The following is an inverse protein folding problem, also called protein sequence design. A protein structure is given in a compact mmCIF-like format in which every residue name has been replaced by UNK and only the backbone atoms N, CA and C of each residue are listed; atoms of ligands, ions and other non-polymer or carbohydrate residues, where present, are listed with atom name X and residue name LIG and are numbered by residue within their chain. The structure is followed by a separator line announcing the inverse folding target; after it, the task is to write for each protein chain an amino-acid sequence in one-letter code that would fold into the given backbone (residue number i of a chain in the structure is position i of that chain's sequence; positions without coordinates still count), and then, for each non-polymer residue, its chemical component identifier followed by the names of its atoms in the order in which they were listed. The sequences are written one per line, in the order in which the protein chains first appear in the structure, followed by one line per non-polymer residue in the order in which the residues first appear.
data_IF_931128096206
#
_entry.id   IF_931128096206
#
_cell.length_a   1.000
_cell.length_b   1.000
_cell.length_c   1.000
_cell.angle_alpha   90.00
_cell.angle_beta   90.00
_cell.angle_gamma   90.00
#
_symmetry.space_group_name_H-M   'P 1'
#
loop_
_entity.id
_entity.type
_entity.pdbx_description
1 polymer ?
#
# COMPACT_ATOMS: atom_id res chain seq x y z
N UNK A 1 1.47 6.50 2.16
CA UNK A 1 2.27 6.10 1.42
C UNK A 1 1.96 4.57 0.63
N UNK A 2 1.62 4.43 -0.24
CA UNK A 2 1.43 2.76 -0.69
C UNK A 2 2.28 2.60 -1.08
N UNK A 3 2.33 1.21 -1.87
CA UNK A 3 3.39 0.58 -2.53
C UNK A 3 4.23 1.90 -3.77
N UNK A 4 4.19 2.76 -4.11
CA UNK A 4 3.87 3.71 -5.02
C UNK A 4 3.27 4.28 -6.15
N UNK A 5 4.03 4.80 -7.18
CA UNK A 5 2.82 4.53 -8.62
C UNK A 5 3.95 3.60 -9.64
N UNK A 6 3.47 3.05 -10.77
CA UNK A 6 4.32 2.92 -11.37
C UNK A 6 5.56 3.51 -11.88
N UNK A 7 6.79 3.10 -11.77
CA UNK A 7 8.05 3.52 -12.17
C UNK A 7 7.76 3.80 -14.09
N UNK A 8 7.75 5.30 -14.16
CA UNK A 8 7.66 5.68 -15.49
C UNK A 8 8.92 5.46 -16.35
N UNK A 9 10.01 5.70 -16.19
CA UNK A 9 11.22 5.25 -16.48
C UNK A 9 10.94 3.55 -16.87
N UNK A 10 10.91 2.95 -16.06
CA UNK A 10 10.66 1.08 -16.40
C UNK A 10 9.27 0.89 -17.63
N UNK A 11 8.34 1.43 -17.29
CA UNK A 11 6.85 1.87 -17.68
C UNK A 11 7.27 1.96 -19.54
N UNK A 12 8.05 2.72 -19.51
CA UNK A 12 8.33 3.63 -20.94
C UNK A 12 9.07 2.64 -21.19
N UNK A 13 10.54 1.74 -20.71
CA UNK A 13 11.41 1.09 -21.46
C UNK A 13 10.70 -0.46 -21.39
N UNK A 14 9.60 -0.54 -21.22
CA UNK A 14 8.73 -1.87 -21.26
C UNK A 14 7.92 -1.63 -22.29
N UNK A 15 6.78 -0.62 -22.31
CA UNK A 15 5.99 -0.29 -23.99
C UNK A 15 7.13 -0.21 -25.32
N UNK A 16 8.57 0.30 -25.23
CA UNK A 16 9.13 0.37 -25.98
C UNK A 16 9.87 -0.98 -26.93
N UNK A 17 9.94 -1.96 -25.73
CA UNK A 17 10.15 -3.22 -25.96
C UNK A 17 9.28 -3.90 -26.45
N UNK A 18 8.20 -3.57 -26.06
CA UNK A 18 6.83 -4.36 -27.11
C UNK A 18 6.04 -3.57 -28.08
N UNK A 19 6.92 -2.48 -28.69
CA UNK A 19 6.11 -1.86 -29.73
C UNK A 19 5.50 -0.68 -29.65
N UNK A 20 5.27 -0.60 -28.48
CA UNK A 20 3.96 -0.11 -27.99
C UNK A 20 4.22 1.27 -27.27
N UNK A 21 5.30 1.90 -28.07
CA UNK A 21 5.50 3.40 -27.35
C UNK A 21 5.36 4.52 -27.92
N UNK A 22 4.12 5.11 -26.92
CA UNK A 22 3.43 6.39 -27.45
C UNK A 22 4.58 7.75 -27.99
N UNK A 23 5.96 7.74 -27.91
CA UNK A 23 6.40 8.71 -28.14
C UNK A 23 7.29 9.00 -26.66
N UNK A 24 7.64 8.01 -25.73
CA UNK A 24 8.74 8.23 -24.42
C UNK A 24 9.43 8.29 -24.94
N UNK A 25 10.36 9.25 -24.37
CA UNK A 25 12.15 9.49 -24.67
C UNK A 25 12.92 8.58 -23.28
N UNK A 26 12.73 7.01 -24.04
CA UNK A 26 13.42 6.18 -22.91
C UNK A 26 14.50 6.59 -22.26
N UNK A 27 15.42 7.06 -22.60
CA UNK A 27 16.71 7.18 -22.18
C UNK A 27 16.84 8.69 -21.25
N UNK A 28 15.92 9.26 -22.01
CA UNK A 28 15.96 10.51 -21.40
C UNK A 28 15.27 10.44 -19.76
N UNK A 29 14.17 9.78 -19.83
CA UNK A 29 13.39 9.36 -18.92
C UNK A 29 14.39 8.69 -17.68
N UNK A 30 15.04 7.97 -17.88
CA UNK A 30 16.06 7.10 -16.67
C UNK A 30 16.88 8.48 -16.71
N UNK A 31 17.56 9.21 -17.78
CA UNK A 31 18.48 10.04 -17.10
C UNK A 31 17.85 11.02 -15.66
N UNK A 32 16.68 11.23 -16.18
CA UNK A 32 15.56 11.96 -15.25
C UNK A 32 15.41 10.95 -14.07
N UNK A 33 15.06 9.83 -14.15
CA UNK A 33 15.15 8.91 -12.52
C UNK A 33 16.08 9.01 -11.77
N UNK A 34 17.73 8.67 -12.28
CA UNK A 34 18.54 8.72 -12.30
C UNK A 34 19.27 9.96 -11.41
N UNK A 35 19.79 10.98 -12.16
CA UNK A 35 20.49 12.63 -12.08
C UNK A 35 19.37 13.29 -11.32
N UNK A 36 18.04 13.63 -11.46
CA UNK A 36 16.97 14.41 -10.88
C UNK A 36 16.40 13.69 -9.92
N UNK A 37 15.99 12.54 -10.06
CA UNK A 37 14.88 12.15 -8.99
C UNK A 37 15.74 11.62 -7.99
N UNK A 38 16.86 10.89 -8.15
CA UNK A 38 17.35 10.24 -7.42
C UNK A 38 18.17 10.95 -5.91
N UNK A 39 19.10 12.43 -6.54
CA UNK A 39 19.22 13.00 -5.09
C UNK A 39 17.75 13.84 -4.54
N UNK A 40 16.61 13.76 -4.97
CA UNK A 40 15.69 14.28 -4.38
C UNK A 40 14.66 13.04 -3.65
N UNK A 41 14.83 11.87 -3.68
CA UNK A 41 14.09 10.81 -3.33
C UNK A 41 14.96 9.94 -1.98
N UNK A 42 14.55 10.60 -0.80
CA UNK A 42 15.68 9.96 0.20
C UNK A 42 15.25 8.26 0.82
N UNK A 43 14.51 7.58 -0.19
CA UNK A 43 14.41 6.17 -0.93
C UNK A 43 13.64 5.90 -2.00
N UNK A 44 13.90 4.47 -2.71
CA UNK A 44 12.96 3.73 -3.44
C UNK A 44 11.89 3.20 -2.86
N UNK A 45 10.05 3.36 -3.00
CA UNK A 45 9.50 3.21 -2.29
C UNK A 45 9.85 1.72 -2.64
N UNK A 46 9.82 0.77 -1.45
CA UNK A 46 9.37 -0.88 -1.66
C UNK A 46 8.08 -1.56 -1.55
N UNK A 47 7.62 -2.48 -2.48
CA UNK A 47 6.41 -2.88 -2.49
C UNK A 47 6.34 -3.84 -1.26
N UNK A 48 6.50 -2.87 -0.20
CA UNK A 48 6.18 -4.14 1.20
C UNK A 48 4.86 -5.12 1.23
N UNK A 49 4.69 -6.11 1.79
CA UNK A 49 3.36 -6.84 2.56
C UNK A 49 2.15 -6.04 2.40
N UNK A 50 2.49 -4.65 3.49
CA UNK A 50 0.87 -3.76 3.90
C UNK A 50 0.90 -2.99 2.58
N UNK A 51 1.20 -2.66 1.91
CA UNK A 51 1.48 -1.85 0.29
C UNK A 51 1.15 -1.99 -0.85
N UNK A 52 1.56 -3.83 -0.98
CA UNK A 52 0.54 -4.42 -2.06
C UNK A 52 -0.97 -4.80 -1.44
N UNK A 53 -0.71 -4.95 -0.01
CA UNK A 53 -2.62 -5.50 0.63
C UNK A 53 -3.65 -4.15 0.28
N UNK A 54 -2.72 -3.13 0.44
CA UNK A 54 -3.81 -1.64 0.16
C UNK A 54 -4.66 -1.70 -1.29
N UNK A 55 -3.71 -2.01 -2.26
CA UNK A 55 -4.15 -2.45 -3.61
C UNK A 55 -5.45 -4.09 -3.71
N UNK A 56 -4.54 -4.69 -2.93
CA UNK A 56 -5.56 -5.90 -3.08
C UNK A 56 -6.83 -6.05 -2.40
N UNK A 57 -7.06 -5.05 -1.00
CA UNK A 57 -8.08 -4.43 -0.31
C UNK A 57 -8.88 -3.55 -1.32
N UNK A 58 -8.33 -2.51 -1.88
CA UNK A 58 -9.51 -1.50 -2.82
C UNK A 58 -9.06 -0.49 -1.96
N UNK A 59 -8.18 -0.10 -0.97
CA UNK A 59 -8.63 0.64 0.38
C UNK A 59 -7.05 1.79 -0.36
N UNK A 60 -7.82 2.89 0.55
CA UNK A 60 -6.85 4.45 0.24
C UNK A 60 -5.37 4.58 0.65
N UNK A 61 -5.03 4.63 -0.06
CA UNK A 61 -3.36 4.49 -0.16
C UNK A 61 -2.48 5.12 0.90
N UNK A 62 -3.39 6.86 1.33
CA UNK A 62 -3.23 7.06 2.59
C UNK A 62 -3.46 6.18 3.98
N UNK A 63 -4.02 5.37 4.13
CA UNK A 63 -4.41 4.50 5.02
C UNK A 63 -3.47 4.26 6.07
N UNK A 64 -2.63 3.27 5.08
CA UNK A 64 -1.37 2.63 4.93
C UNK A 64 -0.34 2.81 6.77
N UNK A 65 -0.01 4.14 6.24
CA UNK A 65 0.67 5.18 7.45
C UNK A 65 0.03 4.91 9.28
N UNK A 66 -1.38 5.10 9.16
CA UNK A 66 -2.43 4.96 9.97
C UNK A 66 -2.40 3.91 10.39
N UNK A 67 -2.96 2.91 9.75
CA UNK A 67 -3.20 1.48 10.20
C UNK A 67 -2.04 0.82 10.68
N UNK A 68 -0.64 1.09 10.41
CA UNK A 68 0.91 0.53 10.88
C UNK A 68 0.59 1.46 12.05
N UNK A 69 0.58 2.57 12.42
CA UNK A 69 0.58 3.34 13.72
C UNK A 69 -0.19 2.99 14.58
N UNK A 70 -1.58 2.83 14.56
CA UNK A 70 -2.76 2.17 15.03
C UNK A 70 -2.48 0.75 15.27
N UNK A 71 -2.20 -0.26 14.64
CA UNK A 71 -1.76 -1.48 14.45
C UNK A 71 -0.72 -2.22 15.62
N UNK A 72 0.87 -1.18 15.66
CA UNK A 72 1.65 -1.45 16.60
C UNK A 72 1.32 -0.87 17.81
N UNK A 73 0.17 0.63 18.09
CA UNK A 73 -0.06 0.96 19.85
C UNK A 73 -1.24 -0.17 20.26
N UNK A 74 -1.98 -0.73 19.30
CA UNK A 74 -3.48 -1.99 19.37
C UNK A 74 -2.46 -3.33 19.60
N UNK A 75 -1.94 -3.80 18.57
CA UNK A 75 -1.35 -5.37 19.40
C UNK A 75 -2.13 -5.78 18.05
N UNK A 76 -2.47 -5.11 16.89
CA UNK A 76 -3.37 -5.74 16.11
C UNK A 76 -2.36 -5.71 14.41
N UNK A 77 -2.50 -6.62 13.60
CA UNK A 77 -1.72 -7.00 12.37
C UNK A 77 -2.17 -5.83 11.60
N UNK A 78 -1.35 -4.51 10.93
CA UNK A 78 -1.56 -3.54 10.21
C UNK A 78 -2.75 -4.49 8.81
N UNK A 79 -2.51 -5.29 7.99
CA UNK A 79 -3.08 -5.97 7.01
C UNK A 79 -4.45 -6.68 7.59
N UNK A 80 -4.86 -7.14 8.47
CA UNK A 80 -6.32 -7.21 9.18
C UNK A 80 -7.25 -6.10 8.77
N UNK A 81 -6.48 -5.16 9.49
CA UNK A 81 -7.15 -3.53 9.29
C UNK A 81 -7.48 -3.07 8.24
N UNK A 82 -6.54 -3.35 7.08
CA UNK A 82 -6.84 -2.95 5.70
C UNK A 82 -7.65 -3.81 4.91
N UNK A 83 -7.75 -5.04 5.16
CA UNK A 83 -8.55 -5.99 5.01
C UNK A 83 -10.06 -5.50 5.66
N UNK A 84 -10.47 -5.32 6.44
CA UNK A 84 -11.69 -4.99 6.84
C UNK A 84 -11.93 -3.97 6.63
N UNK A 85 -11.51 -2.67 6.25
CA UNK A 85 -11.56 -1.05 5.83
C UNK A 85 -11.78 -1.55 3.96
N UNK A 86 -11.31 -2.38 3.26
CA UNK A 86 -11.97 -2.88 1.95
C UNK A 86 -13.18 -3.63 2.04
N UNK A 87 -13.20 -4.46 3.29
CA UNK A 87 -14.34 -5.53 2.91
C UNK A 87 -15.42 -4.45 3.25
N UNK A 88 -15.46 -3.19 4.29
CA UNK A 88 -16.50 -1.81 4.36
C UNK A 88 -16.51 -1.18 3.44
N UNK A 89 -15.68 -0.84 2.55
CA UNK A 89 -15.67 -0.02 1.07
C UNK A 89 -15.46 1.19 1.87
N UNK A 90 -14.37 1.67 2.55
CA UNK A 90 -13.90 2.93 3.13
C UNK A 90 -13.62 3.88 2.27
N UNK A 91 -13.95 4.89 2.30
CA UNK A 91 -13.51 5.83 1.23
C UNK A 91 -12.50 7.11 1.92
N UNK A 92 -11.92 7.89 1.06
CA UNK A 92 -10.84 8.78 1.73
C UNK A 92 -11.53 9.55 2.36
N UNK A 93 -10.83 10.54 3.78
CA UNK A 93 -11.57 10.77 4.45
C UNK A 93 -12.09 10.32 5.76
N UNK A 94 -12.06 8.54 5.76
CA UNK A 94 -12.72 7.82 6.90
C UNK A 94 -11.43 7.59 7.43
N UNK A 95 -10.19 8.47 7.68
CA UNK A 95 -9.50 7.63 8.71
C UNK A 95 -9.67 7.54 10.04
N UNK A 96 -10.54 8.08 10.31
CA UNK A 96 -11.20 7.62 11.95
C UNK A 96 -12.07 6.56 12.04
N UNK A 97 -12.45 5.45 10.90
CA UNK A 97 -12.56 4.09 11.54
C UNK A 97 -11.44 3.43 11.26
N UNK A 98 -10.20 3.87 10.94
CA UNK A 98 -8.79 2.86 11.06
C UNK A 98 -8.99 1.99 12.66
N UNK A 99 -9.15 3.36 13.61
CA UNK A 99 -9.06 3.69 14.74
C UNK A 99 -10.45 2.20 15.69
N UNK A 100 -10.84 2.64 14.59
CA UNK A 100 -12.70 1.97 15.23
C UNK A 100 -12.37 -0.06 15.11
N UNK A 101 -12.07 -0.03 13.92
CA UNK A 101 -11.51 -1.44 12.80
C UNK A 101 -10.92 -2.27 14.13
N UNK A 102 -9.53 -1.41 14.35
CA UNK A 102 -8.70 -1.74 15.37
C UNK A 102 -9.10 -2.14 16.46
N UNK A 103 -10.11 -1.66 16.81
CA UNK A 103 -10.43 -1.80 18.30
C UNK A 103 -11.36 -2.99 18.19
N UNK A 104 -12.40 -3.25 17.22
CA UNK A 104 -13.22 -4.41 17.26
C UNK A 104 -12.44 -5.17 17.27
N UNK A 105 -11.36 -5.38 16.02
CA UNK A 105 -10.59 -6.80 15.97
C UNK A 105 -9.97 -7.24 17.08
N UNK A 106 -9.76 -6.33 18.15
CA UNK A 106 -8.68 -6.08 19.05
C UNK A 106 -9.76 -6.87 20.54
N UNK A 107 -11.01 -6.22 20.82
CA UNK A 107 -11.99 -7.36 21.39
C UNK A 107 -12.44 -8.40 20.62
N UNK A 108 -12.76 -8.49 19.63
CA UNK A 108 -13.37 -10.38 19.13
C UNK A 108 -11.94 -11.36 19.27
N UNK A 109 -10.68 -10.86 19.31
CA UNK A 109 -9.58 -11.73 19.73
C UNK A 109 -9.53 -12.46 20.86
N UNK A 110 -10.22 -10.88 22.11
CA UNK A 110 -10.17 -10.80 23.22
C UNK A 110 -11.34 -11.95 24.06
N UNK A 111 -12.49 -11.94 23.08
CA UNK A 111 -13.53 -13.00 23.17
C UNK A 111 -13.30 -14.45 22.69
N UNK A 112 -12.22 -14.74 22.28
CA UNK A 112 -11.99 -16.36 21.24
C UNK A 112 -12.31 -16.93 20.60
N UNK A 113 -13.27 -15.95 19.52
CA UNK A 113 -13.32 -16.18 18.28
C UNK A 113 -11.96 -16.37 17.80
N UNK A 114 -11.81 -17.34 16.75
CA UNK A 114 -10.67 -18.25 16.84
C UNK A 114 -9.56 -17.32 15.56
N UNK A 115 -8.27 -16.73 16.73
CA UNK A 115 -7.68 -15.54 16.03
C UNK A 115 -6.09 -16.10 15.14
N UNK A 116 -7.31 -17.23 14.39
CA UNK A 116 -6.83 -17.58 12.78
C UNK A 116 -6.28 -16.58 12.06
N UNK A 117 -5.41 -16.11 11.45
CA UNK A 117 -5.46 -15.17 10.70
C UNK A 117 -6.08 -16.00 9.28
N UNK A 118 -7.06 -14.82 8.61
CA UNK A 118 -7.57 -15.83 7.40
C UNK A 118 -6.94 -16.42 6.23
N UNK A 119 -5.62 -16.27 6.08
CA UNK A 119 -4.72 -17.06 5.35
C UNK A 119 -3.85 -18.00 5.97
N UNK A 120 -4.06 -18.20 7.21
CA UNK A 120 -2.85 -18.75 7.92
C UNK A 120 -3.66 -20.39 8.10
N UNK A 121 -4.37 -20.80 7.05
CA UNK A 121 -4.79 -22.36 6.69
C UNK A 121 -3.34 -23.07 6.31
#
# INVERSE_FOLDING_TARGET
AGAGNAPLEVLAAVLDKAGLNPGLEVFKLLDAAEYVMGPILHFQPYPDRDSVAIGYAGVYSTFLLHAKRIGKELGVDPLEILLELGRRQAVAGQEDWILRVALELKAERAQGASGQRPWAG
#
